data_IF_848892606679
#
_entry.id   IF_848892606679
#
_cell.length_a   1.000
_cell.length_b   1.000
_cell.length_c   1.000
_cell.angle_alpha   90.00
_cell.angle_beta   90.00
_cell.angle_gamma   90.00
#
_symmetry.space_group_name_H-M   'P 1'
#
loop_
_entity.id
_entity.type
_entity.pdbx_description
1 polymer ?
#
# COMPACT_ATOMS: atom_id res chain seq x y z
N UNK A 1 -28.92 -20.91 52.52
CA UNK A 1 -27.82 -21.01 51.24
C UNK A 1 -26.63 -20.63 51.71
N UNK A 2 -25.20 -21.85 52.11
CA UNK A 2 -23.94 -21.44 52.91
C UNK A 2 -23.48 -20.23 51.96
N UNK A 3 -23.21 -19.32 52.50
CA UNK A 3 -22.43 -18.10 52.20
C UNK A 3 -20.91 -18.17 51.64
N UNK A 4 -20.40 -19.65 52.13
CA UNK A 4 -19.26 -20.29 51.73
C UNK A 4 -19.08 -20.73 50.39
N UNK A 5 -20.27 -21.39 49.95
CA UNK A 5 -20.43 -21.88 48.60
C UNK A 5 -20.73 -20.83 47.55
N UNK A 6 -21.23 -19.74 47.98
CA UNK A 6 -21.57 -18.51 46.94
C UNK A 6 -20.23 -18.26 46.54
N UNK A 7 -19.26 -17.85 47.67
CA UNK A 7 -17.97 -17.29 47.48
C UNK A 7 -17.05 -18.27 46.79
N UNK A 8 -17.37 -19.44 46.92
CA UNK A 8 -16.44 -20.35 45.99
C UNK A 8 -17.11 -20.46 44.70
N UNK A 9 -18.66 -20.55 44.54
CA UNK A 9 -18.88 -20.40 43.10
C UNK A 9 -18.11 -19.39 42.17
N UNK A 10 -18.29 -18.05 42.84
CA UNK A 10 -17.34 -16.59 42.50
C UNK A 10 -16.53 -16.68 42.28
N UNK A 11 -15.66 -17.40 42.47
CA UNK A 11 -13.85 -17.53 42.40
C UNK A 11 -14.00 -18.63 41.41
N UNK A 12 -14.56 -19.94 41.35
CA UNK A 12 -14.22 -20.90 40.31
C UNK A 12 -14.45 -19.97 38.79
N UNK A 13 -15.98 -18.88 39.39
CA UNK A 13 -16.30 -18.55 37.83
C UNK A 13 -15.40 -17.45 37.17
N UNK A 14 -15.05 -16.70 38.40
CA UNK A 14 -13.97 -15.40 37.83
C UNK A 14 -12.29 -16.51 37.35
N UNK A 15 -11.95 -17.54 37.84
CA UNK A 15 -10.75 -18.09 37.21
C UNK A 15 -10.93 -18.62 35.83
N UNK A 16 -12.67 -19.13 35.52
CA UNK A 16 -12.45 -19.74 34.77
C UNK A 16 -12.60 -18.35 33.31
N UNK A 17 -13.13 -17.11 34.17
CA UNK A 17 -13.18 -16.24 33.36
C UNK A 17 -11.79 -15.83 32.23
N UNK A 18 -10.95 -15.56 33.17
CA UNK A 18 -9.43 -15.30 33.42
C UNK A 18 -8.65 -16.42 32.43
N UNK A 19 -9.11 -17.80 32.24
CA UNK A 19 -8.61 -18.38 31.59
C UNK A 19 -8.89 -18.16 30.02
N UNK A 20 -10.27 -17.74 29.93
CA UNK A 20 -11.18 -17.18 28.42
C UNK A 20 -10.59 -16.16 28.00
N UNK A 21 -10.14 -15.16 28.91
CA UNK A 21 -9.37 -13.63 29.04
C UNK A 21 -8.22 -14.32 27.98
N UNK A 22 -7.32 -15.08 28.68
CA UNK A 22 -6.08 -15.74 28.21
C UNK A 22 -5.68 -15.97 26.83
N UNK A 23 -7.08 -16.96 26.39
CA UNK A 23 -6.84 -17.93 25.56
C UNK A 23 -7.29 -17.05 24.69
N UNK A 24 -7.99 -15.87 24.58
CA UNK A 24 -8.78 -14.72 23.44
C UNK A 24 -7.63 -14.29 22.98
N UNK A 25 -6.77 -13.56 24.31
CA UNK A 25 -5.78 -12.78 23.99
C UNK A 25 -4.47 -13.01 22.97
N UNK A 26 -4.64 -14.82 23.35
CA UNK A 26 -3.35 -15.70 22.36
C UNK A 26 -3.71 -15.29 20.97
N UNK A 27 -5.15 -15.59 20.54
CA UNK A 27 -5.86 -15.93 19.59
C UNK A 27 -5.83 -14.26 18.74
N UNK A 28 -6.03 -12.92 19.82
CA UNK A 28 -5.81 -11.61 19.15
C UNK A 28 -4.25 -11.27 18.83
N UNK A 29 -3.19 -11.73 19.41
CA UNK A 29 -1.44 -11.85 19.37
C UNK A 29 -1.41 -12.21 18.14
N UNK A 30 -2.27 -13.62 17.68
CA UNK A 30 -1.75 -13.80 16.06
C UNK A 30 -2.77 -13.37 15.20
N UNK A 31 -3.60 -12.44 15.30
CA UNK A 31 -4.16 -11.68 14.16
C UNK A 31 -3.29 -10.54 14.07
N UNK A 32 -3.03 -9.87 15.24
CA UNK A 32 -1.96 -9.08 14.92
C UNK A 32 -0.66 -9.08 13.86
N UNK A 33 -0.10 -10.24 14.22
CA UNK A 33 0.87 -10.81 13.34
C UNK A 33 0.71 -10.98 12.30
N UNK A 34 -0.87 -11.19 12.12
CA UNK A 34 -1.07 -11.34 10.32
C UNK A 34 -0.97 -9.90 9.81
N UNK A 35 -1.82 -8.80 10.12
CA UNK A 35 -1.40 -7.78 10.01
C UNK A 35 0.04 -7.40 9.75
N UNK A 36 0.77 -7.55 10.13
CA UNK A 36 2.44 -7.11 10.45
C UNK A 36 3.08 -6.56 11.77
N UNK A 37 2.27 -6.61 12.73
CA UNK A 37 2.47 -6.20 13.92
C UNK A 37 3.29 -7.26 14.32
N UNK A 38 4.79 -6.91 15.36
CA UNK A 38 5.21 -7.79 15.95
C UNK A 38 4.63 -8.51 17.04
N UNK A 39 4.72 -9.90 16.91
CA UNK A 39 4.17 -10.80 18.27
C UNK A 39 5.34 -10.56 19.49
N UNK A 40 6.63 -10.24 19.19
CA UNK A 40 7.67 -9.73 20.22
C UNK A 40 7.36 -8.11 21.10
N UNK A 41 6.27 -7.45 20.62
CA UNK A 41 6.40 -6.37 21.42
C UNK A 41 4.43 -6.99 22.31
N UNK A 42 5.14 -6.80 23.67
CA UNK A 42 4.13 -7.28 25.00
C UNK A 42 2.87 -6.74 24.98
N UNK A 43 2.89 -5.35 24.20
CA UNK A 43 1.91 -4.63 24.19
C UNK A 43 0.74 -4.79 23.97
N UNK A 44 0.43 -5.77 22.74
CA UNK A 44 -0.77 -5.79 22.26
C UNK A 44 -1.40 -6.73 23.43
N UNK A 45 -0.55 -7.89 23.93
CA UNK A 45 -1.26 -9.30 24.56
C UNK A 45 -1.79 -8.17 26.35
N UNK A 46 -0.70 -7.32 26.66
CA UNK A 46 -1.24 -6.32 27.81
C UNK A 46 -2.02 -5.73 28.04
N UNK A 47 -2.73 -5.35 26.88
CA UNK A 47 -4.03 -4.34 26.29
C UNK A 47 -4.89 -4.98 26.39
N UNK A 48 -5.35 -6.46 25.81
CA UNK A 48 -6.00 -7.57 25.66
C UNK A 48 -6.21 -7.71 27.26
N UNK A 49 -5.46 -7.95 28.38
CA UNK A 49 -5.84 -8.28 29.42
C UNK A 49 -5.99 -7.02 30.35
N UNK A 50 -5.57 -5.61 30.07
CA UNK A 50 -5.82 -4.90 30.56
C UNK A 50 -6.99 -4.15 30.50
N UNK A 51 -7.61 -3.91 29.38
CA UNK A 51 -8.90 -3.92 29.14
C UNK A 51 -10.05 -4.76 28.37
N UNK A 52 -9.46 -6.34 28.69
CA UNK A 52 -10.19 -7.03 28.34
C UNK A 52 -10.87 -6.74 26.90
N UNK A 53 -12.89 -6.73 26.86
CA UNK A 53 -13.26 -6.91 25.81
C UNK A 53 -13.13 -5.27 24.88
N UNK A 54 -12.86 -4.62 25.39
CA UNK A 54 -12.39 -2.89 25.03
C UNK A 54 -10.95 -3.37 24.58
N UNK A 55 -9.64 -4.14 25.01
CA UNK A 55 -8.76 -4.86 24.22
C UNK A 55 -9.07 -5.09 22.68
N UNK A 56 -10.00 -6.10 22.31
CA UNK A 56 -10.27 -6.66 20.73
C UNK A 56 -10.50 -5.73 20.11
N UNK A 57 -11.44 -4.62 20.64
CA UNK A 57 -11.90 -3.82 19.38
C UNK A 57 -10.49 -2.96 18.80
N UNK A 58 -9.80 -2.59 19.92
CA UNK A 58 -8.69 -1.76 19.73
C UNK A 58 -7.96 -2.67 18.44
N UNK A 59 -7.88 -4.17 18.97
CA UNK A 59 -6.76 -4.68 17.83
C UNK A 59 -7.61 -5.03 16.24
N UNK A 60 -8.60 -4.93 16.59
CA UNK A 60 -9.39 -5.05 15.24
C UNK A 60 -9.35 -3.38 14.03
N UNK A 61 -9.07 -2.46 15.21
CA UNK A 61 -9.32 -1.24 14.22
C UNK A 61 -7.46 -0.85 14.04
N UNK A 62 -7.03 -1.78 14.23
CA UNK A 62 -5.13 -1.70 13.79
C UNK A 62 -5.51 -1.74 12.49
N UNK A 63 -4.82 -1.11 11.91
CA UNK A 63 -4.85 -0.92 10.60
C UNK A 63 -3.64 -1.94 9.70
N UNK A 64 -3.79 -2.42 8.96
CA UNK A 64 -2.96 -3.34 8.11
C UNK A 64 -2.14 -3.02 7.75
N UNK A 65 -0.42 -3.05 8.05
CA UNK A 65 0.68 -2.94 7.70
C UNK A 65 1.22 -3.74 6.52
N UNK A 66 1.28 -4.96 6.13
CA UNK A 66 1.39 -5.36 5.05
C UNK A 66 0.61 -4.83 4.11
N UNK A 67 -0.72 -4.86 4.11
CA UNK A 67 -1.00 -4.02 2.52
C UNK A 67 -1.02 -3.25 2.42
N UNK A 68 -0.69 -1.99 3.35
CA UNK A 68 0.25 -0.61 3.32
C UNK A 68 1.71 -0.45 2.50
N UNK A 69 2.08 -1.67 2.97
CA UNK A 69 3.77 -2.13 2.20
C UNK A 69 3.42 -2.30 0.79
N UNK A 70 2.90 -3.02 0.63
CA UNK A 70 2.06 -3.86 -0.77
C UNK A 70 1.84 -2.56 -1.94
N UNK A 71 0.75 -1.83 -1.00
CA UNK A 71 0.40 -0.71 -1.44
C UNK A 71 1.49 0.31 -1.93
N UNK A 72 2.47 0.57 -1.41
CA UNK A 72 3.00 1.55 -1.30
C UNK A 72 3.74 1.20 -2.70
N UNK A 73 4.33 -0.27 -2.84
CA UNK A 73 5.58 -0.87 -3.91
C UNK A 73 4.82 -0.50 -5.12
N UNK A 74 3.82 -0.60 -5.09
CA UNK A 74 3.04 -0.77 -6.13
C UNK A 74 2.49 0.57 -6.89
N UNK A 75 2.63 1.67 -6.16
CA UNK A 75 2.47 3.03 -6.31
C UNK A 75 3.81 3.35 -7.00
N UNK A 76 4.80 2.95 -6.50
CA UNK A 76 6.30 3.51 -6.75
C UNK A 76 6.63 3.20 -8.44
N UNK A 77 6.29 1.49 -8.47
CA UNK A 77 6.18 1.01 -9.88
C UNK A 77 5.52 1.79 -10.93
N UNK A 78 3.86 2.07 -10.68
CA UNK A 78 3.12 2.87 -11.22
C UNK A 78 3.15 3.83 -11.55
N UNK A 79 4.51 4.89 -10.92
CA UNK A 79 4.85 5.93 -10.87
C UNK A 79 5.68 6.27 -11.94
N UNK A 80 6.51 5.00 -11.94
CA UNK A 80 8.13 4.60 -12.76
C UNK A 80 7.64 4.02 -14.00
N UNK A 81 6.11 3.61 -14.10
CA UNK A 81 5.53 3.03 -15.54
C UNK A 81 4.69 4.85 -16.19
N UNK A 82 4.31 5.44 -15.26
CA UNK A 82 4.51 7.27 -15.81
C UNK A 82 5.03 8.36 -15.97
N UNK A 83 6.32 7.94 -15.47
CA UNK A 83 7.24 8.64 -15.91
C UNK A 83 8.11 8.19 -17.20
N UNK A 84 8.07 6.86 -17.23
CA UNK A 84 8.82 6.49 -18.52
C UNK A 84 7.59 6.61 -19.76
N UNK A 85 6.73 7.05 -19.64
CA UNK A 85 5.44 7.77 -20.46
C UNK A 85 5.29 9.03 -20.47
N UNK A 86 5.45 10.16 -19.48
CA UNK A 86 5.76 11.21 -19.48
C UNK A 86 6.89 12.09 -19.85
N UNK A 87 7.86 11.11 -19.86
CA UNK A 87 9.17 11.35 -20.92
C UNK A 87 8.84 11.76 -22.41
N UNK A 88 7.57 12.24 -22.81
CA UNK A 88 7.18 12.46 -24.02
C UNK A 88 7.36 13.98 -23.83
N UNK A 89 8.45 14.65 -23.05
CA UNK A 89 9.60 15.32 -23.65
C UNK A 89 9.94 14.59 -25.05
N UNK A 90 9.68 15.40 -25.85
CA UNK A 90 10.19 15.17 -27.27
C UNK A 90 12.14 15.26 -27.25
N UNK A 91 12.69 14.72 -26.28
CA UNK A 91 13.98 14.13 -26.84
C UNK A 91 14.32 13.04 -27.12
N UNK A 92 13.76 11.72 -27.20
CA UNK A 92 14.16 10.71 -27.84
C UNK A 92 12.75 10.14 -29.07
N UNK A 93 12.12 10.73 -29.75
CA UNK A 93 11.14 10.23 -30.59
C UNK A 93 12.74 9.52 -31.82
N UNK A 94 12.83 8.28 -31.52
CA UNK A 94 13.39 7.80 -33.24
C UNK A 94 11.91 7.58 -34.29
N UNK A 95 12.20 8.93 -34.49
CA UNK A 95 10.61 9.15 -35.83
C UNK A 95 11.06 8.38 -36.70
N UNK A 96 10.38 7.56 -36.59
CA UNK A 96 9.63 6.37 -37.65
C UNK A 96 8.87 7.66 -38.49
N UNK A 97 9.65 8.03 -39.52
CA UNK A 97 9.41 8.80 -40.37
C UNK A 97 8.00 8.63 -40.98
N UNK A 98 6.81 8.59 -40.42
CA UNK A 98 5.46 8.63 -40.87
C UNK A 98 5.44 8.52 -42.79
N UNK A 99 4.81 8.25 -43.16
CA UNK A 99 5.16 8.27 -44.61
C UNK A 99 4.32 9.54 -45.12
N UNK A 100 5.83 10.61 -45.72
CA UNK A 100 4.99 11.63 -46.19
C UNK A 100 6.10 13.06 -45.57
N UNK A 101 6.13 12.71 -44.32
CA UNK A 101 7.38 13.63 -43.39
C UNK A 101 9.03 13.15 -43.95
N UNK A 102 8.90 14.92 -43.42
CA UNK A 102 10.16 15.33 -44.55
C UNK A 102 11.86 15.99 -43.85
N UNK A 103 12.62 15.07 -43.27
CA UNK A 103 14.05 15.85 -43.22
C UNK A 103 14.31 17.13 -44.07
N UNK A 104 14.75 18.26 -43.25
CA UNK A 104 15.69 19.13 -44.48
C UNK A 104 16.38 19.20 -44.84
N UNK A 105 17.06 18.81 -46.16
CA UNK A 105 18.35 19.11 -45.90
C UNK A 105 19.44 19.96 -45.53
N UNK A 106 18.75 21.39 -45.53
CA UNK A 106 19.86 23.11 -45.09
C UNK A 106 20.03 22.53 -43.68
N UNK A 107 19.01 22.61 -42.89
CA UNK A 107 18.86 22.78 -41.41
C UNK A 107 18.46 21.39 -40.51
N UNK A 108 18.34 20.24 -40.94
CA UNK A 108 18.58 18.84 -40.56
C UNK A 108 16.84 18.92 -39.94
N UNK A 109 15.88 19.81 -39.78
CA UNK A 109 14.55 20.33 -39.26
C UNK A 109 13.67 18.97 -39.79
N UNK A 110 12.68 18.33 -39.02
CA UNK A 110 11.45 17.76 -39.99
C UNK A 110 10.41 18.07 -39.80
N UNK A 111 10.08 18.25 -41.28
CA UNK A 111 8.80 19.24 -41.51
C UNK A 111 7.69 17.97 -42.09
N UNK A 112 6.78 18.78 -41.38
CA UNK A 112 5.49 17.81 -42.09
C UNK A 112 5.41 17.51 -43.32
N UNK A 113 4.40 16.17 -43.99
CA UNK A 113 4.45 16.34 -45.40
C UNK A 113 3.24 17.29 -46.14
N UNK A 114 2.34 17.50 -45.57
CA UNK A 114 2.08 18.56 -46.49
C UNK A 114 2.84 20.23 -46.44
N UNK A 115 3.75 20.44 -45.51
CA UNK A 115 4.26 21.71 -45.81
C UNK A 115 5.28 21.50 -47.14
N UNK A 116 5.35 22.73 -47.88
CA UNK A 116 6.65 22.10 -48.56
C UNK A 116 8.08 23.56 -48.44
N UNK A 117 7.49 24.09 -47.23
CA UNK A 117 8.29 25.38 -46.91
C UNK A 117 9.17 24.98 -45.18
N UNK A 118 9.87 24.84 -45.05
CA UNK A 118 11.08 24.56 -43.93
C UNK A 118 10.91 25.91 -43.58
N UNK A 119 11.11 26.34 -41.83
CA UNK A 119 11.54 27.98 -41.11
C UNK A 119 12.25 28.37 -41.50
N UNK A 120 13.74 27.13 -41.78
CA UNK A 120 14.84 28.07 -42.27
C UNK A 120 15.25 29.06 -43.69
N UNK A 121 13.80 28.45 -44.28
CA UNK A 121 13.76 29.26 -45.78
C UNK A 121 14.12 28.51 -47.06
N UNK A 122 14.10 26.74 -46.56
CA UNK A 122 14.54 25.98 -47.64
C UNK A 122 13.06 25.29 -48.31
N UNK A 123 13.00 25.54 -49.27
CA UNK A 123 11.65 25.16 -49.95
C UNK A 123 11.93 23.61 -50.98
N UNK A 124 11.16 22.68 -50.58
CA UNK A 124 11.22 21.39 -51.21
C UNK A 124 9.93 21.77 -52.55
N UNK A 125 11.00 21.36 -53.60
CA UNK A 125 10.28 21.57 -54.89
C UNK A 125 9.24 20.27 -55.37
#
# INVERSE_FOLDING_TARGET
MDFTIVMFSWIVAIAIAIIILCFMASKMCEVASLKGYDPAKKHIFAICIWLGIFGYFYVLALPDLKLRKLLGEKEESENFDKESKNDSSPQNKVTVLENGDWKCPFCGAQNPANDKRCYCGYKRV
#
